data_IF_785061663904
#
_entry.id   IF_785061663904
#
_cell.length_a   1.000
_cell.length_b   1.000
_cell.length_c   1.000
_cell.angle_alpha   90.00
_cell.angle_beta   90.00
_cell.angle_gamma   90.00
#
_symmetry.space_group_name_H-M   'P 1'
#
loop_
_entity.id
_entity.type
_entity.pdbx_description
1 polymer ?
#
# COMPACT_ATOMS: atom_id res chain seq x y z
N UNK A 1 31.82 -34.96 36.30
CA UNK A 1 30.15 -34.42 35.79
C UNK A 1 30.31 -33.03 36.44
N UNK A 2 29.80 -32.26 35.17
CA UNK A 2 30.16 -30.75 34.76
C UNK A 2 28.74 -30.44 34.28
N UNK A 3 27.66 -29.66 35.61
CA UNK A 3 26.68 -28.99 35.52
C UNK A 3 26.44 -27.79 34.40
N UNK A 4 26.10 -27.99 33.21
CA UNK A 4 25.80 -26.85 32.51
C UNK A 4 24.45 -26.12 33.36
N UNK A 5 24.37 -24.92 33.35
CA UNK A 5 23.47 -24.02 33.81
C UNK A 5 23.26 -23.16 32.35
N UNK A 6 21.86 -23.32 32.03
CA UNK A 6 21.54 -22.56 30.97
C UNK A 6 20.94 -21.40 31.73
N UNK A 7 21.60 -20.34 30.77
CA UNK A 7 20.88 -18.70 30.81
C UNK A 7 19.39 -19.00 30.75
N UNK A 8 18.62 -18.39 32.08
CA UNK A 8 17.47 -17.91 31.56
C UNK A 8 16.98 -16.77 30.77
N UNK A 9 17.22 -16.73 29.62
CA UNK A 9 16.51 -15.28 28.87
C UNK A 9 15.04 -15.08 28.41
N UNK A 10 14.42 -14.77 29.69
CA UNK A 10 13.19 -14.10 29.69
C UNK A 10 13.50 -12.52 29.16
N UNK A 11 13.01 -12.69 27.85
CA UNK A 11 12.75 -12.09 27.11
C UNK A 11 11.25 -12.33 27.00
N UNK A 12 10.38 -11.56 27.58
CA UNK A 12 8.58 -11.62 27.72
C UNK A 12 8.23 -10.85 26.09
N UNK A 13 7.79 -11.89 25.19
CA UNK A 13 7.57 -11.20 24.08
C UNK A 13 6.53 -9.83 24.23
N UNK A 14 6.87 -8.76 23.99
CA UNK A 14 5.64 -8.05 24.33
C UNK A 14 4.21 -8.57 23.29
N UNK A 15 3.80 -8.28 24.28
CA UNK A 15 2.59 -8.56 24.34
C UNK A 15 1.37 -7.93 22.88
N UNK A 16 0.92 -8.43 21.96
CA UNK A 16 0.27 -7.77 20.56
C UNK A 16 -0.65 -6.55 20.83
N UNK A 17 0.03 -5.33 20.21
CA UNK A 17 -0.54 -4.79 20.03
C UNK A 17 -2.11 -3.96 20.02
N UNK A 18 -2.31 -2.98 21.10
CA UNK A 18 -3.57 -2.83 21.75
C UNK A 18 -4.67 -3.07 20.89
N UNK A 19 -5.49 -3.05 21.28
CA UNK A 19 -7.24 -3.35 21.36
C UNK A 19 -7.76 -1.94 20.06
N UNK A 20 -7.01 -1.46 19.31
CA UNK A 20 -7.57 -0.43 18.31
C UNK A 20 -8.09 -1.60 16.81
N UNK A 21 -7.77 -2.70 17.08
CA UNK A 21 -8.01 -3.80 16.01
C UNK A 21 -9.27 -4.79 16.58
N UNK A 22 -9.43 -5.07 17.34
CA UNK A 22 -10.58 -6.05 17.86
C UNK A 22 -11.52 -5.97 16.78
N UNK A 23 -11.32 -4.50 15.64
CA UNK A 23 -12.16 -4.48 14.80
C UNK A 23 -12.64 -5.95 13.62
N UNK A 24 -13.48 -6.39 13.16
CA UNK A 24 -13.89 -7.72 12.56
C UNK A 24 -13.15 -7.22 11.16
N UNK A 25 -13.10 -5.82 10.63
CA UNK A 25 -12.39 -5.26 9.63
C UNK A 25 -11.81 -4.45 9.84
N UNK A 26 -10.01 -3.84 9.52
CA UNK A 26 -9.88 -2.78 9.33
C UNK A 26 -10.10 -1.96 8.26
N UNK A 27 -10.36 -1.04 8.59
CA UNK A 27 -11.12 0.10 7.37
C UNK A 27 -10.39 1.69 7.57
N UNK A 28 -10.68 2.93 6.92
CA UNK A 28 -9.63 3.65 6.80
C UNK A 28 -9.21 4.76 7.82
N UNK A 29 -10.99 4.66 8.70
CA UNK A 29 -11.04 5.35 10.09
C UNK A 29 -10.42 4.85 11.23
N UNK A 30 -10.01 3.34 11.18
CA UNK A 30 -8.86 2.65 11.94
C UNK A 30 -7.83 3.55 11.60
N UNK A 31 -6.75 3.64 10.06
CA UNK A 31 -5.91 4.25 9.48
C UNK A 31 -5.67 5.47 10.59
N UNK A 32 -6.43 6.69 10.22
CA UNK A 32 -6.20 7.93 10.92
C UNK A 32 -6.29 7.80 12.05
N UNK A 33 -7.03 7.05 12.90
CA UNK A 33 -7.32 7.16 14.21
C UNK A 33 -5.54 6.28 14.69
N UNK A 34 -4.62 5.54 14.17
CA UNK A 34 -3.37 5.22 14.19
C UNK A 34 -2.94 5.82 14.54
N UNK A 35 -3.16 7.05 13.10
CA UNK A 35 -2.42 7.76 13.03
C UNK A 35 -2.18 9.18 13.83
N UNK A 36 -3.49 9.22 14.34
CA UNK A 36 -3.63 10.41 15.70
C UNK A 36 -2.97 9.90 16.48
N UNK A 37 -3.08 8.97 17.21
CA UNK A 37 -2.56 7.77 18.47
C UNK A 37 -1.33 7.80 18.65
N UNK A 38 -0.55 7.99 17.12
CA UNK A 38 0.91 7.59 16.80
C UNK A 38 0.93 5.88 17.01
N UNK A 39 -0.17 4.92 16.92
CA UNK A 39 0.36 3.81 16.48
C UNK A 39 0.99 3.18 15.44
N UNK A 40 1.96 2.56 14.93
CA UNK A 40 2.63 2.03 14.00
C UNK A 40 1.67 1.10 13.66
N UNK A 41 1.54 1.22 12.01
CA UNK A 41 0.56 0.42 11.53
C UNK A 41 1.39 -0.56 10.39
N UNK A 42 1.19 -2.15 10.60
CA UNK A 42 2.05 -2.91 9.03
C UNK A 42 1.26 -2.95 7.93
N UNK A 43 1.45 -2.79 6.73
CA UNK A 43 1.29 -3.70 5.30
C UNK A 43 2.24 -4.52 4.54
N UNK A 44 1.67 -5.32 4.28
CA UNK A 44 2.51 -6.45 3.29
C UNK A 44 1.73 -6.82 1.93
N UNK A 45 2.72 -7.20 1.10
CA UNK A 45 2.10 -7.96 0.15
C UNK A 45 1.66 -8.89 0.15
N UNK A 46 0.54 -9.31 -0.32
CA UNK A 46 -0.27 -10.94 -0.14
C UNK A 46 -1.03 -10.93 -1.64
N UNK A 47 -0.76 -12.09 -2.18
CA UNK A 47 -1.23 -12.49 -3.65
C UNK A 47 -1.82 -13.66 -3.89
N UNK A 48 -2.25 -14.12 -2.68
CA UNK A 48 -2.83 -15.50 -2.59
C UNK A 48 -3.42 -15.83 -1.37
N UNK A 49 -4.18 -17.13 -1.77
CA UNK A 49 -5.06 -17.50 -0.13
C UNK A 49 -4.15 -18.53 0.56
N UNK A 50 -3.18 -18.74 0.44
CA UNK A 50 -2.17 -19.89 1.31
C UNK A 50 -1.49 -18.47 2.55
N UNK A 51 -0.52 -17.72 1.75
CA UNK A 51 0.37 -16.51 2.41
C UNK A 51 -0.96 -15.23 2.97
N UNK A 52 -1.91 -15.24 2.52
CA UNK A 52 -2.85 -14.10 3.08
C UNK A 52 -3.30 -14.06 4.31
N UNK A 53 -3.69 -15.25 4.62
CA UNK A 53 -4.16 -15.57 6.32
C UNK A 53 -3.26 -16.07 6.53
N UNK A 54 -2.22 -16.80 6.62
CA UNK A 54 -0.41 -16.38 7.85
C UNK A 54 -0.59 -14.68 8.09
N UNK A 55 -0.42 -13.96 7.38
CA UNK A 55 -0.30 -12.47 7.21
C UNK A 55 -1.14 -12.15 8.32
N UNK A 56 -2.41 -12.35 8.28
CA UNK A 56 -3.96 -11.93 8.65
C UNK A 56 -3.22 -12.39 10.26
N UNK A 57 -3.07 -13.46 10.45
CA UNK A 57 -2.77 -14.39 11.55
C UNK A 57 -1.63 -13.82 12.43
N UNK A 58 -0.75 -13.00 12.11
CA UNK A 58 0.46 -13.04 12.60
C UNK A 58 -0.02 -10.88 12.63
N UNK A 59 -0.95 -10.58 12.50
CA UNK A 59 -1.55 -9.49 13.00
C UNK A 59 -1.20 -8.39 12.14
N UNK A 60 -1.03 -8.73 10.59
CA UNK A 60 -0.90 -7.37 9.96
C UNK A 60 -2.03 -6.84 9.74
N UNK A 61 -1.64 -5.59 9.12
CA UNK A 61 -3.56 -4.63 9.36
C UNK A 61 -3.97 -4.39 8.29
N UNK A 62 -2.88 -4.15 7.34
CA UNK A 62 -3.47 -4.24 5.61
C UNK A 62 -2.29 -5.16 4.40
N UNK A 63 -2.81 -6.03 3.79
CA UNK A 63 -2.65 -6.29 2.84
C UNK A 63 -2.61 -5.85 1.59
N UNK A 64 -1.29 -5.75 0.43
CA UNK A 64 -1.35 -5.04 -0.50
C UNK A 64 -1.35 -6.31 -1.59
N UNK A 65 -2.74 -6.09 -2.27
CA UNK A 65 -2.01 -6.90 -3.61
C UNK A 65 -1.62 -5.95 -4.57
N UNK A 66 -0.46 -6.39 -4.45
CA UNK A 66 0.61 -5.37 -5.73
C UNK A 66 0.92 -5.48 -7.00
N UNK A 67 1.10 -4.90 -8.09
CA UNK A 67 1.52 -5.17 -9.01
C UNK A 67 2.77 -5.73 -9.45
N UNK A 68 3.48 -5.54 -8.18
CA UNK A 68 4.52 -6.46 -8.11
C UNK A 68 4.70 -8.39 -8.25
N UNK A 69 3.18 -8.89 -8.15
CA UNK A 69 2.79 -9.82 -8.57
C UNK A 69 3.63 -10.72 -9.82
N UNK A 70 3.60 -9.21 -10.46
CA UNK A 70 4.79 -9.54 -11.98
C UNK A 70 5.89 -10.14 -11.96
N UNK A 71 6.53 -9.66 -11.09
CA UNK A 71 8.13 -9.84 -11.02
C UNK A 71 8.19 -11.30 -9.83
N UNK A 72 7.42 -11.34 -8.89
CA UNK A 72 7.24 -12.07 -7.61
C UNK A 72 6.59 -13.70 -7.79
N UNK A 73 5.16 -13.63 -8.76
CA UNK A 73 4.92 -14.55 -8.75
C UNK A 73 4.46 -15.00 -10.21
N UNK A 74 4.28 -13.97 -11.16
CA UNK A 74 3.79 -14.57 -13.03
C UNK A 74 5.30 -14.62 -13.25
N UNK A 75 6.81 -13.96 -12.46
CA UNK A 75 8.56 -14.05 -13.55
C UNK A 75 8.93 -13.18 -14.47
N UNK A 76 7.63 -12.37 -14.36
CA UNK A 76 8.40 -10.98 -15.46
C UNK A 76 9.31 -9.86 -14.89
N UNK A 77 9.91 -9.26 -15.83
CA UNK A 77 11.23 -8.05 -15.26
C UNK A 77 10.71 -6.83 -14.98
N UNK A 78 9.34 -6.60 -15.27
CA UNK A 78 8.68 -5.36 -14.57
C UNK A 78 7.17 -5.81 -14.13
N UNK A 79 6.84 -4.74 -13.72
CA UNK A 79 5.22 -4.51 -13.05
C UNK A 79 4.26 -4.55 -14.59
N UNK A 80 5.11 -3.69 -15.71
CA UNK A 80 4.15 -2.97 -16.81
C UNK A 80 3.65 -4.52 -17.31
N UNK A 81 3.65 -5.94 -17.84
CA UNK A 81 3.22 -6.78 -18.38
C UNK A 81 1.41 -6.87 -17.81
N UNK A 82 1.47 -6.62 -16.16
CA UNK A 82 0.62 -7.44 -15.44
C UNK A 82 -0.51 -6.84 -15.82
N UNK A 83 -1.74 -7.21 -16.01
CA UNK A 83 -3.18 -6.99 -16.35
C UNK A 83 -3.73 -7.08 -15.08
N UNK A 84 -5.25 -6.15 -15.51
CA UNK A 84 -6.41 -5.86 -14.46
C UNK A 84 -6.70 -7.48 -13.83
N UNK A 85 -6.89 -8.24 -14.83
CA UNK A 85 -7.37 -9.50 -14.73
C UNK A 85 -6.41 -10.41 -13.67
N UNK A 86 -5.26 -9.97 -13.91
CA UNK A 86 -4.15 -10.42 -12.72
C UNK A 86 -4.29 -10.03 -11.24
N UNK A 87 -4.37 -8.78 -11.48
CA UNK A 87 -4.78 -7.68 -10.25
C UNK A 87 -6.14 -8.55 -9.52
N UNK A 88 -7.18 -8.89 -10.52
CA UNK A 88 -8.94 -9.30 -9.77
C UNK A 88 -8.48 -10.26 -9.29
N UNK A 89 -8.12 -11.47 -10.18
CA UNK A 89 -7.81 -12.46 -9.46
C UNK A 89 -6.96 -13.12 -8.21
N UNK A 90 -5.96 -12.31 -7.92
CA UNK A 90 -5.11 -12.04 -6.92
C UNK A 90 -5.86 -11.46 -5.57
N UNK A 91 -6.35 -10.19 -5.98
CA UNK A 91 -7.71 -9.58 -5.18
C UNK A 91 -8.93 -11.02 -4.34
N UNK A 92 -9.29 -11.12 -5.46
CA UNK A 92 -10.24 -12.07 -5.16
C UNK A 92 -10.18 -13.23 -4.36
N UNK A 93 -8.78 -13.87 -4.37
CA UNK A 93 -7.72 -14.80 -3.31
C UNK A 93 -7.94 -14.64 -2.22
N UNK A 94 -7.07 -13.43 -2.24
CA UNK A 94 -6.85 -13.23 -0.70
C UNK A 94 -7.86 -12.14 0.04
N UNK A 95 -9.10 -11.83 -0.83
CA UNK A 95 -9.91 -11.49 -0.03
C UNK A 95 -11.03 -12.50 0.43
N UNK A 96 -11.05 -13.54 -0.27
CA UNK A 96 -11.86 -14.58 0.57
C UNK A 96 -11.33 -15.76 1.50
N UNK A 97 -9.97 -15.49 1.53
CA UNK A 97 -8.83 -15.88 2.10
C UNK A 97 -9.00 -15.32 4.09
N UNK A 98 -9.30 -13.79 3.80
CA UNK A 98 -9.12 -13.23 4.78
C UNK A 98 -10.52 -12.92 5.36
N UNK A 99 -10.50 -11.84 6.66
CA UNK A 99 -11.38 -11.06 7.85
C UNK A 99 -11.07 -10.42 7.89
N UNK A 100 -10.11 -9.89 8.72
CA UNK A 100 -9.45 -9.20 9.19
C UNK A 100 -8.80 -7.66 8.47
N UNK A 101 -7.57 -8.06 8.01
CA UNK A 101 -6.92 -7.19 7.38
C UNK A 101 -7.81 -6.38 6.32
N UNK A 102 -7.32 -4.87 6.17
CA UNK A 102 -7.69 -4.24 5.12
C UNK A 102 -7.13 -4.96 3.69
N UNK A 103 -7.36 -4.95 2.60
CA UNK A 103 -7.10 -5.40 1.44
C UNK A 103 -7.33 -4.30 0.59
N UNK A 104 -5.59 -3.60 0.04
CA UNK A 104 -5.51 -2.60 -0.52
C UNK A 104 -4.81 -3.20 -2.08
N UNK A 105 -5.11 -2.80 -3.52
CA UNK A 105 -4.91 -3.50 -4.92
C UNK A 105 -4.43 -2.57 -5.32
N UNK A 106 -3.79 -2.83 -6.21
CA UNK A 106 -2.87 -1.59 -6.93
C UNK A 106 -3.28 -1.54 -8.51
N UNK A 107 -3.58 -0.28 -9.03
CA UNK A 107 -4.47 0.01 -10.30
C UNK A 107 -3.57 -0.90 -11.22
N UNK A 108 -2.87 -1.62 -12.10
CA UNK A 108 -2.02 -1.83 -13.30
C UNK A 108 -2.10 -0.65 -13.93
N UNK A 109 -0.75 -0.71 -14.62
CA UNK A 109 -0.16 0.46 -15.97
C UNK A 109 -0.98 0.12 -17.04
N UNK A 110 -1.66 1.39 -17.32
CA UNK A 110 -2.15 1.51 -18.56
C UNK A 110 -3.72 2.00 -18.22
N UNK A 111 -4.21 1.34 -17.01
CA UNK A 111 -5.86 1.41 -16.51
C UNK A 111 -6.28 2.27 -15.69
N UNK A 112 -5.52 3.20 -15.66
CA UNK A 112 -6.17 5.03 -14.54
C UNK A 112 -5.42 6.07 -15.13
N UNK A 113 -4.08 5.96 -16.30
CA UNK A 113 -3.17 6.98 -16.26
C UNK A 113 -4.16 8.07 -17.02
N UNK A 114 -4.74 7.71 -18.05
CA UNK A 114 -5.64 8.37 -19.18
C UNK A 114 -6.94 9.43 -19.01
N UNK A 115 -7.74 8.80 -17.87
CA UNK A 115 -8.86 9.32 -17.75
C UNK A 115 -9.55 8.70 -16.26
N UNK A 116 -9.82 10.15 -15.69
CA UNK A 116 -10.78 9.64 -13.97
C UNK A 116 -11.82 8.48 -14.37
N UNK A 117 -12.80 8.78 -15.69
CA UNK A 117 -13.34 7.43 -16.09
C UNK A 117 -12.91 6.08 -16.20
N UNK A 118 -11.92 5.71 -16.81
CA UNK A 118 -11.09 5.09 -16.59
C UNK A 118 -10.65 4.16 -15.72
N UNK A 119 -9.68 5.02 -14.86
CA UNK A 119 -9.44 4.77 -13.06
C UNK A 119 -10.81 4.55 -13.12
N UNK A 120 -11.91 5.18 -12.92
CA UNK A 120 -13.23 4.26 -11.80
C UNK A 120 -13.77 3.06 -11.99
N UNK A 121 -13.46 2.59 -13.82
CA UNK A 121 -13.91 1.45 -14.44
C UNK A 121 -13.08 0.34 -13.84
N UNK A 122 -11.93 0.69 -13.76
CA UNK A 122 -10.37 -0.70 -13.56
C UNK A 122 -10.60 -0.25 -11.95
N UNK A 123 -10.85 0.31 -11.26
CA UNK A 123 -10.97 0.41 -9.21
C UNK A 123 -12.16 0.16 -9.23
N UNK A 124 -13.10 0.27 -9.81
CA UNK A 124 -14.90 -0.62 -9.41
C UNK A 124 -14.45 -2.28 -10.00
N UNK A 125 -13.66 -2.76 -10.57
CA UNK A 125 -13.62 -4.00 -10.87
C UNK A 125 -12.95 -4.63 -9.83
N UNK A 126 -11.61 -4.48 -9.42
CA UNK A 126 -10.81 -4.28 -7.95
C UNK A 126 -12.27 -4.40 -6.76
N UNK A 127 -12.41 -3.21 -6.61
CA UNK A 127 -13.81 -3.33 -5.27
C UNK A 127 -14.38 -4.11 -5.29
N UNK A 128 -15.13 -4.60 -6.29
CA UNK A 128 -16.02 -6.07 -6.72
C UNK A 128 -15.09 -7.67 -6.23
N UNK A 129 -14.01 -7.11 -6.66
CA UNK A 129 -13.07 -8.45 -6.41
C UNK A 129 -13.23 -8.30 -5.46
N UNK A 130 -12.95 -7.35 -4.00
CA UNK A 130 -12.99 -7.82 -2.95
C UNK A 130 -12.26 -6.94 -1.81
N UNK A 131 -11.55 -6.19 -3.07
CA UNK A 131 -10.55 -4.93 -2.19
C UNK A 131 -11.06 -3.89 -1.25
N UNK A 132 -10.89 -3.12 -0.68
CA UNK A 132 -11.43 -2.21 0.25
C UNK A 132 -10.83 -0.95 0.08
N UNK A 133 -9.61 -0.59 -0.68
CA UNK A 133 -9.10 0.25 -1.44
C UNK A 133 -8.29 -0.05 -2.62
N UNK A 134 -8.20 1.01 -3.17
CA UNK A 134 -7.26 0.74 -4.59
C UNK A 134 -5.60 1.65 -4.40
N UNK A 135 -4.83 1.30 -4.93
CA UNK A 135 -3.33 1.66 -4.83
C UNK A 135 -2.83 2.53 -6.60
N UNK A 136 -2.44 3.86 -6.25
CA UNK A 136 -1.87 3.60 -7.89
C UNK A 136 -0.41 4.93 -7.67
N UNK A 137 -0.10 5.11 -8.61
CA UNK A 137 1.49 5.92 -8.51
C UNK A 137 0.79 7.25 -9.26
N UNK A 138 1.74 8.24 -8.82
CA UNK A 138 1.79 9.41 -9.05
C UNK A 138 1.53 10.44 -8.10
N UNK A 139 2.03 11.69 -7.80
CA UNK A 139 1.85 12.65 -7.46
C UNK A 139 0.83 13.91 -8.01
N UNK A 140 0.80 15.29 -7.99
CA UNK A 140 0.55 16.46 -8.60
C UNK A 140 -0.48 16.19 -10.00
N UNK A 141 0.26 14.99 -10.78
CA UNK A 141 -0.56 14.56 -12.01
C UNK A 141 -1.02 13.96 -12.20
N UNK A 142 -1.37 13.22 -10.78
CA UNK A 142 -2.58 12.09 -10.56
C UNK A 142 -3.63 12.58 -9.67
N UNK A 143 -3.58 13.73 -8.95
CA UNK A 143 -4.17 14.73 -8.16
C UNK A 143 -5.56 14.42 -8.69
N UNK A 144 -6.38 14.57 -9.64
CA UNK A 144 -7.56 15.00 -10.30
C UNK A 144 -8.39 13.52 -10.50
N UNK A 145 -7.29 12.35 -10.42
CA UNK A 145 -7.92 11.18 -10.71
C UNK A 145 -8.32 10.53 -8.83
N UNK A 146 -7.21 11.22 -8.21
CA UNK A 146 -7.59 10.64 -6.85
C UNK A 146 -8.73 11.30 -6.30
N UNK A 147 -8.99 12.37 -6.65
CA UNK A 147 -9.93 13.04 -6.27
C UNK A 147 -11.60 12.38 -6.91
N UNK A 148 -11.55 12.36 -8.35
CA UNK A 148 -12.87 11.23 -8.84
C UNK A 148 -12.88 9.91 -7.80
N UNK A 149 -11.62 9.19 -7.50
CA UNK A 149 -12.25 8.28 -7.39
C UNK A 149 -12.83 8.17 -5.47
N UNK A 150 -12.01 9.23 -4.83
CA UNK A 150 -12.93 9.54 -3.47
C UNK A 150 -13.69 9.72 -3.31
N UNK A 151 -14.22 10.61 -3.82
CA UNK A 151 -15.38 11.54 -4.43
C UNK A 151 -16.46 10.43 -4.70
N UNK A 152 -16.16 9.33 -5.71
CA UNK A 152 -16.82 8.69 -5.50
C UNK A 152 -17.18 7.12 -4.71
N UNK A 153 -16.23 7.15 -3.58
CA UNK A 153 -16.47 6.54 -2.45
C UNK A 153 -15.06 5.36 -2.66
N UNK A 154 -14.37 5.36 -3.39
CA UNK A 154 -13.12 4.67 -3.32
C UNK A 154 -11.86 4.80 -2.90
N UNK A 155 -11.67 4.42 -1.57
CA UNK A 155 -10.28 4.84 -0.51
C UNK A 155 -8.75 4.63 -1.56
N UNK A 156 -8.29 5.99 -1.57
CA UNK A 156 -6.92 5.69 -2.54
C UNK A 156 -5.80 5.76 -1.73
N UNK A 157 -4.62 4.85 -1.97
CA UNK A 157 -3.25 5.14 -1.54
C UNK A 157 -3.06 5.41 -2.59
N UNK A 158 -1.56 6.47 -2.62
CA UNK A 158 -0.64 6.81 -3.24
C UNK A 158 0.16 6.41 -3.17
N UNK A 159 1.41 6.58 -3.95
CA UNK A 159 2.82 6.18 -4.53
C UNK A 159 3.50 6.86 -4.43
N UNK A 160 4.57 7.42 -3.64
CA UNK A 160 5.54 8.51 -4.52
C UNK A 160 6.54 8.19 -3.96
N UNK A 161 7.91 8.68 -4.36
CA UNK A 161 9.26 8.35 -5.14
C UNK A 161 9.33 7.39 -6.04
N UNK A 162 9.91 6.91 -5.57
CA UNK A 162 10.06 5.76 -7.07
C UNK A 162 9.08 4.93 -7.12
N UNK A 163 8.48 5.12 -8.37
CA UNK A 163 7.09 4.40 -8.59
C UNK A 163 7.42 3.41 -9.85
N UNK A 164 7.59 2.18 -9.92
CA UNK A 164 7.91 1.22 -10.84
C UNK A 164 7.19 0.89 -11.97
N UNK A 165 5.84 1.36 -12.03
CA UNK A 165 4.93 1.91 -13.06
C UNK A 165 5.56 2.75 -14.48
N UNK A 166 6.67 4.01 -13.91
CA UNK A 166 7.29 4.99 -14.28
C UNK A 166 8.56 4.49 -14.79
N UNK A 167 9.29 3.12 -14.22
CA UNK A 167 10.68 2.87 -14.60
C UNK A 167 11.66 3.37 -15.70
N UNK A 168 10.86 3.15 -16.78
CA UNK A 168 11.37 3.58 -18.62
C UNK A 168 11.45 5.67 -18.14
N UNK A 169 10.94 6.03 -17.73
CA UNK A 169 10.81 7.50 -17.47
C UNK A 169 11.91 8.35 -16.78
N UNK A 170 11.72 7.08 -15.23
CA UNK A 170 12.52 7.41 -14.16
C UNK A 170 14.25 7.03 -14.70
N UNK A 171 14.39 5.72 -15.47
CA UNK A 171 15.85 5.56 -16.16
C UNK A 171 16.09 4.47 -14.68
N UNK A 172 15.17 3.71 -14.35
CA UNK A 172 15.70 2.21 -13.67
C UNK A 172 15.12 3.00 -12.19
N UNK A 173 15.39 1.79 -11.13
CA UNK A 173 15.46 2.03 -9.71
C UNK A 173 16.26 3.15 -9.63
N UNK A 174 15.73 4.37 -8.91
CA UNK A 174 16.78 5.08 -8.57
C UNK A 174 16.47 6.24 -7.18
N UNK A 175 16.81 6.05 -6.13
CA UNK A 175 16.59 7.27 -5.01
C UNK A 175 15.91 8.60 -5.16
N UNK A 176 14.17 9.01 -5.30
CA UNK A 176 14.03 10.04 -5.56
C UNK A 176 13.91 11.22 -4.04
N UNK A 177 14.02 12.56 -4.59
CA UNK A 177 13.19 13.19 -3.51
C UNK A 177 14.87 13.85 -3.35
N UNK A 178 16.20 13.90 -3.63
CA UNK A 178 17.10 14.89 -3.93
C UNK A 178 17.21 16.18 -4.47
N UNK A 179 17.71 16.80 -3.44
CA UNK A 179 18.11 18.24 -4.41
C UNK A 179 17.00 19.01 -4.52
N UNK A 180 16.34 19.40 -5.60
CA UNK A 180 15.48 19.98 -5.89
C UNK A 180 14.46 18.95 -6.10
N UNK A 181 14.09 17.36 -6.05
CA UNK A 181 13.18 16.51 -6.63
C UNK A 181 12.71 16.65 -5.15
N UNK A 182 13.11 17.10 -3.86
CA UNK A 182 12.54 17.32 -2.57
C UNK A 182 11.69 18.14 -2.36
N UNK A 183 11.51 19.39 -3.21
CA UNK A 183 10.44 20.40 -3.27
C UNK A 183 9.29 19.78 -4.35
N UNK A 184 10.00 19.20 -5.07
CA UNK A 184 8.71 18.23 -6.17
C UNK A 184 7.93 17.40 -5.46
N UNK A 185 8.87 15.99 -4.25
CA UNK A 185 8.52 15.48 -3.53
C UNK A 185 7.44 15.73 -2.42
N UNK A 186 7.33 16.89 -1.95
CA UNK A 186 6.39 18.13 -1.11
C UNK A 186 5.14 18.21 -2.00
N UNK A 187 5.31 19.08 -3.32
CA UNK A 187 4.08 19.21 -3.89
C UNK A 187 3.33 18.20 -4.06
N UNK A 188 3.92 17.03 -4.84
CA UNK A 188 3.53 16.13 -4.94
C UNK A 188 2.00 15.33 -3.75
N UNK A 189 3.21 15.15 -2.21
CA UNK A 189 2.15 15.03 -1.64
C UNK A 189 1.23 15.96 -1.08
N UNK A 190 1.50 17.03 -1.02
CA UNK A 190 0.17 17.71 -0.43
C UNK A 190 -0.90 18.05 -1.32
N UNK A 191 -0.39 17.62 -3.04
CA UNK A 191 -1.25 17.19 -4.07
C UNK A 191 -2.29 16.19 -3.80
N UNK A 192 -2.19 14.49 -3.18
CA UNK A 192 -2.67 13.61 -3.43
C UNK A 192 -2.87 13.58 -1.87
N UNK A 193 -2.84 14.72 -0.76
CA UNK A 193 -3.56 14.81 0.19
C UNK A 193 -4.92 15.53 0.69
N UNK A 194 -4.34 17.09 -0.63
CA UNK A 194 -5.71 17.54 -1.18
C UNK A 194 -6.46 16.86 -1.79
N UNK A 195 -6.28 15.84 -2.53
CA UNK A 195 -7.06 15.24 -3.19
C UNK A 195 -8.04 13.95 -2.59
N UNK A 196 -7.78 14.05 -1.21
CA UNK A 196 -8.26 13.23 -0.26
C UNK A 196 -7.55 11.87 0.08
N UNK A 197 -5.91 11.51 -0.76
CA UNK A 197 -5.65 9.86 -0.36
C UNK A 197 -5.45 9.45 0.98
N UNK A 198 -5.88 8.79 1.54
CA UNK A 198 -6.20 8.08 3.11
C UNK A 198 -4.42 7.58 3.42
N UNK A 199 -4.00 7.29 2.40
CA UNK A 199 -2.52 6.46 3.24
C UNK A 199 -1.85 7.09 1.44
N UNK A 200 0.13 7.34 2.14
CA UNK A 200 0.52 7.41 0.69
C UNK A 200 2.08 6.14 1.19
N UNK A 201 2.31 5.58 0.22
CA UNK A 201 4.15 4.89 0.00
C UNK A 201 4.90 5.61 -0.49
N UNK A 202 5.83 5.66 0.41
CA UNK A 202 6.96 5.95 -0.22
C UNK A 202 8.30 5.19 -0.77
N UNK A 203 8.62 5.23 -1.37
CA UNK A 203 9.27 4.55 -2.43
C UNK A 203 11.01 4.81 -2.57
N UNK A 204 11.73 4.51 -2.15
CA UNK A 204 13.42 5.18 -2.69
C UNK A 204 13.42 6.49 -2.15
N UNK A 205 12.57 7.01 -1.00
CA UNK A 205 13.25 8.34 -0.59
C UNK A 205 14.01 8.23 0.71
N UNK A 206 14.60 9.29 0.40
CA UNK A 206 15.73 9.77 2.18
C UNK A 206 14.58 9.69 2.55
N UNK A 207 15.02 9.35 3.99
CA UNK A 207 14.60 9.16 5.37
C UNK A 207 14.23 10.33 5.96
N UNK A 208 14.98 11.29 6.00
CA UNK A 208 14.58 12.72 6.16
C UNK A 208 13.88 13.40 5.62
N UNK A 209 13.21 13.21 4.49
CA UNK A 209 12.37 13.71 4.12
C UNK A 209 10.71 12.88 4.10
N UNK A 210 11.05 11.09 4.24
CA UNK A 210 9.89 10.51 4.35
C UNK A 210 9.62 11.13 5.44
N UNK A 211 10.29 10.67 6.79
CA UNK A 211 10.13 11.62 8.31
C UNK A 211 9.36 13.11 8.19
N UNK A 212 9.80 13.92 7.31
CA UNK A 212 9.81 15.28 7.48
C UNK A 212 7.55 15.37 6.95
N UNK A 213 7.43 14.64 5.68
CA UNK A 213 6.34 14.33 4.98
C UNK A 213 5.38 13.55 5.77
N UNK A 214 5.97 12.25 6.49
CA UNK A 214 4.85 11.56 7.61
C UNK A 214 4.56 12.30 8.83
N UNK A 215 5.33 13.34 8.86
CA UNK A 215 4.92 14.45 10.25
C UNK A 215 3.84 15.14 9.89
N UNK A 216 3.66 15.86 8.38
CA UNK A 216 3.08 16.88 7.75
C UNK A 216 1.85 16.34 7.28
N UNK A 217 2.37 14.99 7.10
CA UNK A 217 0.21 14.84 6.57
C UNK A 217 -0.63 14.06 7.24
#
# INVERSE_FOLDING_TARGET
>A
MSHITQPEDGTTASSPTPALFSATRVRIQHIARAKAEGIPLTMLTAYDALTAPILEAAGVDMLLVGDSLGNVILGHSSTLPVTLEDMERATAAVARSTSRAMIVADLPFGTYEDSPEHAFASATRLMKAGAHAVKLEGGESRAHIIEALVTAGIPVCAHLGYTPQSENTLGGPRMQGRGAGADALRRDAEAIEKAGAFAVVFEMVPASIATELTQSL
#
